data_IF_959699301760
#
_entry.id   IF_959699301760
#
_cell.length_a   1.000
_cell.length_b   1.000
_cell.length_c   1.000
_cell.angle_alpha   90.00
_cell.angle_beta   90.00
_cell.angle_gamma   90.00
#
_symmetry.space_group_name_H-M   'P 1'
#
loop_
_entity.id
_entity.type
_entity.pdbx_description
1 polymer ?
#
# COMPACT_ATOMS: atom_id res chain seq x y z
N UNK A 1 -4.62 4.85 21.13
CA UNK A 1 -3.75 2.95 21.67
C UNK A 1 -3.09 3.17 20.11
N UNK A 2 -1.65 2.17 20.61
CA UNK A 2 -1.17 2.25 19.14
C UNK A 2 -1.51 0.94 18.60
N UNK A 3 -2.55 0.41 18.26
CA UNK A 3 -2.86 -0.66 17.05
C UNK A 3 -2.66 -1.34 16.03
N UNK A 4 -2.40 -2.58 16.20
CA UNK A 4 -1.74 -3.61 15.11
C UNK A 4 -2.54 -4.15 13.74
N UNK A 5 -2.16 -3.84 12.59
CA UNK A 5 -2.89 -4.49 11.48
C UNK A 5 -1.93 -5.36 10.88
N UNK A 6 -2.70 -6.99 10.49
CA UNK A 6 -2.19 -8.07 9.43
C UNK A 6 -2.78 -8.16 8.51
N UNK A 7 -2.18 -8.26 7.10
CA UNK A 7 -2.82 -8.41 6.14
C UNK A 7 -2.07 -9.85 5.34
N UNK A 8 -3.04 -10.40 4.75
CA UNK A 8 -1.96 -11.58 3.83
C UNK A 8 -2.81 -11.71 2.67
N UNK A 9 -1.50 -11.34 1.79
CA UNK A 9 -2.26 -11.33 -0.05
C UNK A 9 -2.06 -12.43 -0.98
N UNK A 10 -3.38 -13.12 -1.38
CA UNK A 10 -2.23 -13.49 -2.80
C UNK A 10 -1.81 -13.35 -4.08
N UNK A 11 -0.17 -13.40 -4.43
CA UNK A 11 0.17 -13.16 -5.13
C UNK A 11 -0.63 -12.91 -6.44
N UNK A 12 -1.14 -14.40 -7.24
CA UNK A 12 -1.56 -14.52 -8.35
C UNK A 12 -2.89 -14.00 -8.29
N UNK A 13 -3.53 -13.50 -7.57
CA UNK A 13 -4.68 -12.24 -7.30
C UNK A 13 -4.37 -11.01 -7.62
N UNK A 14 -3.33 -10.79 -7.07
CA UNK A 14 -3.33 -9.12 -7.26
C UNK A 14 -2.38 -9.05 -8.55
N UNK A 15 -1.59 -10.29 -9.41
CA UNK A 15 -1.10 -10.02 -10.69
C UNK A 15 -2.65 -10.19 -11.64
N UNK A 16 -3.09 -10.70 -11.42
CA UNK A 16 -4.52 -10.54 -12.31
C UNK A 16 -5.41 -9.50 -12.40
N UNK A 17 -5.55 -8.92 -11.08
CA UNK A 17 -5.84 -7.50 -10.69
C UNK A 17 -5.04 -6.50 -11.42
N UNK A 18 -3.86 -6.26 -11.41
CA UNK A 18 -2.93 -5.56 -12.24
C UNK A 18 -3.10 -5.58 -13.60
N UNK A 19 -3.50 -7.06 -14.45
CA UNK A 19 -3.59 -7.53 -15.76
C UNK A 19 -5.09 -6.85 -16.11
N UNK A 20 -6.03 -7.58 -15.47
CA UNK A 20 -7.14 -7.27 -16.12
C UNK A 20 -7.30 -5.56 -16.02
N UNK A 21 -7.09 -4.50 -15.11
CA UNK A 21 -7.26 -3.48 -14.99
C UNK A 21 -6.34 -2.08 -15.26
N UNK A 22 -4.75 -2.83 -15.55
CA UNK A 22 -3.75 -1.70 -15.79
C UNK A 22 -3.82 -0.66 -14.48
N UNK A 23 -3.25 0.22 -15.55
CA UNK A 23 -3.38 2.12 -15.19
C UNK A 23 -4.68 2.24 -13.97
N UNK A 24 -5.71 1.77 -13.96
CA UNK A 24 -7.01 2.21 -13.30
C UNK A 24 -6.66 1.63 -11.61
N UNK A 25 -6.06 0.34 -11.37
CA UNK A 25 -5.69 -0.43 -10.40
C UNK A 25 -4.55 0.18 -10.06
N UNK A 26 -3.82 0.49 -10.35
CA UNK A 26 -1.86 1.10 -10.61
C UNK A 26 -2.11 2.83 -9.90
N UNK A 27 -3.14 3.24 -10.37
CA UNK A 27 -3.64 4.78 -10.09
C UNK A 27 -4.23 4.38 -8.51
N UNK A 28 -5.04 3.83 -8.18
CA UNK A 28 -6.15 3.35 -7.00
C UNK A 28 -5.24 3.01 -5.58
N UNK A 29 -4.62 2.12 -6.53
CA UNK A 29 -3.72 1.19 -5.30
C UNK A 29 -2.10 1.77 -4.48
N UNK A 30 -1.51 1.94 -6.03
CA UNK A 30 -0.07 2.47 -5.77
C UNK A 30 -0.06 3.97 -6.16
N UNK A 31 -0.50 4.61 -6.77
CA UNK A 31 -0.34 6.23 -7.29
C UNK A 31 0.81 5.38 -8.42
N UNK A 32 1.47 7.13 -8.93
CA UNK A 32 2.06 6.92 -10.00
C UNK A 32 3.65 6.40 -9.90
N UNK A 33 4.17 6.97 -8.75
CA UNK A 33 5.72 6.27 -8.54
C UNK A 33 5.60 4.92 -8.27
N UNK A 34 4.65 4.58 -7.39
CA UNK A 34 5.10 3.08 -7.18
C UNK A 34 4.47 2.33 -8.17
N UNK A 35 2.98 2.74 -9.16
CA UNK A 35 2.80 1.79 -10.73
C UNK A 35 4.13 2.04 -11.23
N UNK A 36 5.13 2.50 -11.79
CA UNK A 36 6.20 2.55 -12.94
C UNK A 36 6.96 2.17 -12.68
N UNK A 37 7.55 2.28 -10.99
CA UNK A 37 8.54 1.34 -10.47
C UNK A 37 8.25 -0.28 -10.55
N UNK A 38 6.94 -0.89 -10.26
CA UNK A 38 6.56 -1.89 -9.58
C UNK A 38 5.27 -3.09 -10.66
N UNK A 39 5.27 -2.02 -12.04
CA UNK A 39 4.16 -2.64 -12.48
C UNK A 39 5.20 -3.58 -13.30
N UNK A 40 4.53 -4.94 -13.37
CA UNK A 40 5.10 -6.18 -14.18
C UNK A 40 5.99 -7.06 -13.01
N UNK A 41 5.96 -6.21 -11.63
CA UNK A 41 6.78 -6.85 -10.59
C UNK A 41 5.66 -7.33 -9.57
N UNK A 42 5.18 -8.65 -9.68
CA UNK A 42 3.80 -9.37 -9.32
C UNK A 42 3.77 -9.36 -7.70
N UNK A 43 5.14 -10.13 -7.38
CA UNK A 43 5.75 -9.91 -5.62
C UNK A 43 5.90 -9.07 -5.28
N UNK A 44 6.31 -8.06 -6.00
CA UNK A 44 6.13 -6.50 -5.43
C UNK A 44 5.31 -5.83 -5.23
N UNK A 45 4.14 -6.46 -6.21
CA UNK A 45 2.72 -5.22 -6.00
C UNK A 45 2.30 -6.03 -4.66
N UNK A 46 2.19 -7.71 -4.75
CA UNK A 46 1.57 -8.17 -3.41
C UNK A 46 2.21 -7.47 -2.15
N UNK A 47 3.44 -7.62 -2.26
CA UNK A 47 3.79 -7.42 -0.55
C UNK A 47 3.68 -5.49 -0.42
N UNK A 48 3.45 -4.73 -1.17
CA UNK A 48 2.98 -3.31 -1.26
C UNK A 48 1.70 -3.42 -0.92
N UNK A 49 0.67 -4.14 -1.51
CA UNK A 49 -0.75 -4.33 -1.57
C UNK A 49 -1.04 -4.60 -0.08
N UNK A 50 -0.61 -6.19 0.48
CA UNK A 50 -0.83 -6.40 1.75
C UNK A 50 -0.19 -5.36 2.98
N UNK A 51 0.78 -4.69 2.58
CA UNK A 51 1.86 -3.96 3.71
C UNK A 51 0.74 -2.52 3.55
N UNK A 52 -0.26 -1.70 2.70
CA UNK A 52 -1.11 -0.90 2.39
C UNK A 52 -2.30 -1.52 3.36
N UNK A 53 -2.42 -2.43 3.00
CA UNK A 53 -3.68 -2.93 4.13
C UNK A 53 -3.56 -3.12 5.20
N UNK A 54 -2.11 -3.60 5.73
CA UNK A 54 -1.98 -3.33 7.08
C UNK A 54 -2.12 -2.31 7.45
N UNK A 55 -1.34 -1.22 7.05
CA UNK A 55 -1.42 -0.03 7.37
C UNK A 55 -2.67 0.40 7.70
N UNK A 56 -3.97 0.35 6.98
CA UNK A 56 -5.23 0.48 7.09
C UNK A 56 -5.60 0.30 8.18
N UNK A 57 -5.48 -1.03 8.41
CA UNK A 57 -6.52 -1.94 9.58
C UNK A 57 -5.80 -1.06 11.00
N UNK A 58 -4.46 -0.59 10.88
CA UNK A 58 -3.44 -0.11 12.29
C UNK A 58 -3.92 1.20 12.23
N UNK A 59 -4.72 2.05 11.21
CA UNK A 59 -4.96 3.64 11.32
C UNK A 59 -6.81 3.06 11.90
N UNK A 60 -6.94 1.98 11.96
CA UNK A 60 -8.57 1.96 11.94
C UNK A 60 -9.36 2.84 11.33
N UNK A 61 -9.16 3.11 9.86
CA UNK A 61 -10.09 3.71 8.43
C UNK A 61 -10.08 2.96 7.30
N UNK A 62 -11.26 2.27 7.37
CA UNK A 62 -11.21 1.07 6.14
C UNK A 62 -11.28 1.63 4.62
N UNK A 63 -11.84 2.98 5.10
CA UNK A 63 -12.23 3.54 3.44
C UNK A 63 -10.93 4.94 3.22
N UNK A 64 -9.81 4.05 3.75
CA UNK A 64 -8.76 4.92 3.26
C UNK A 64 -8.24 4.67 1.63
N UNK A 65 -7.44 5.74 1.13
CA UNK A 65 -7.06 5.75 0.01
C UNK A 65 -5.66 5.08 -0.19
N UNK A 66 -5.54 3.50 -0.43
CA UNK A 66 -4.08 2.64 -0.79
C UNK A 66 -2.86 3.46 -1.42
N UNK A 67 -3.11 4.22 -1.92
CA UNK A 67 -2.21 5.17 -2.53
C UNK A 67 -1.80 6.19 -1.77
N UNK A 68 -2.22 6.92 -0.55
CA UNK A 68 -1.73 7.58 0.44
C UNK A 68 -1.01 7.01 1.22
N UNK A 69 -0.65 5.58 0.97
CA UNK A 69 -0.06 4.74 1.91
C UNK A 69 1.64 4.27 0.56
N UNK A 70 2.51 4.82 1.18
CA UNK A 70 4.07 4.67 0.46
C UNK A 70 4.66 3.27 1.08
N UNK A 71 4.77 2.51 0.25
CA UNK A 71 6.06 1.40 0.96
C UNK A 71 7.37 1.70 0.62
N UNK A 72 8.30 2.76 1.08
CA UNK A 72 9.66 3.12 0.61
C UNK A 72 10.16 2.10 0.77
N UNK A 73 11.53 1.43 -0.35
CA UNK A 73 12.75 0.65 0.04
C UNK A 73 14.02 1.53 0.13
N UNK A 74 14.57 1.70 0.74
CA UNK A 74 15.91 2.10 0.38
C UNK A 74 16.84 1.06 0.56
N UNK A 75 18.05 0.55 -0.75
CA UNK A 75 18.92 -0.59 -0.41
C UNK A 75 19.79 -1.20 0.76
N UNK A 76 19.29 -2.13 1.46
CA UNK A 76 19.98 -2.35 2.50
C UNK A 76 19.59 -2.03 3.70
N UNK A 77 18.51 -1.32 3.55
CA UNK A 77 17.33 -0.61 4.97
C UNK A 77 16.35 -1.70 5.19
N UNK A 78 15.76 -1.45 6.40
CA UNK A 78 14.12 -1.88 6.43
C UNK A 78 13.26 -1.15 5.25
N UNK A 79 11.96 -1.56 5.30
CA UNK A 79 11.22 -0.79 4.27
C UNK A 79 10.62 0.22 5.29
N UNK A 80 10.06 1.46 4.36
CA UNK A 80 9.54 2.29 5.66
C UNK A 80 8.26 2.50 4.99
N UNK A 81 7.44 3.26 6.04
CA UNK A 81 5.81 3.59 4.99
C UNK A 81 5.73 5.35 5.52
N UNK A 82 5.28 5.97 4.51
CA UNK A 82 5.19 7.30 4.27
C UNK A 82 3.58 7.31 3.96
N UNK A 83 2.53 8.48 4.95
CA UNK A 83 1.81 8.93 4.84
C UNK A 83 1.68 9.80 4.04
N UNK A 84 0.30 10.12 3.32
CA UNK A 84 0.28 11.21 2.62
C UNK A 84 -1.16 11.59 2.70
N UNK A 85 -1.73 12.62 2.67
CA UNK A 85 -3.02 13.37 2.63
C UNK A 85 -4.12 12.59 4.01
N UNK A 86 -4.86 12.01 3.59
CA UNK A 86 -5.98 11.44 4.55
C UNK A 86 -5.47 10.36 5.70
N UNK A 87 -4.59 9.51 4.97
CA UNK A 87 -3.90 8.67 5.93
C UNK A 87 -2.50 9.35 6.90
N UNK A 88 -1.94 10.37 6.36
CA UNK A 88 -1.13 11.27 7.36
C UNK A 88 -1.64 11.65 8.27
N UNK A 89 -3.10 12.44 8.42
CA UNK A 89 -3.96 13.15 9.28
C UNK A 89 -4.49 12.27 10.58
N UNK A 90 -4.89 10.87 9.57
CA UNK A 90 -5.51 9.99 10.59
C UNK A 90 -4.29 9.75 11.56
N UNK A 91 -3.39 9.83 11.02
CA UNK A 91 -2.24 9.53 11.94
C UNK A 91 -1.89 10.36 13.31
N UNK A 92 -1.72 11.64 12.91
CA UNK A 92 -1.70 12.63 13.56
C UNK A 92 -2.88 12.77 14.78
N UNK A 93 -4.11 12.49 14.18
CA UNK A 93 -4.81 12.10 15.44
C UNK A 93 -4.77 11.43 16.22
N UNK A 94 -3.72 10.05 16.20
CA UNK A 94 -3.64 9.07 16.95
C UNK A 94 -2.50 9.31 17.90
N UNK A 95 -1.66 10.19 17.48
CA UNK A 95 -0.42 10.13 18.07
C UNK A 95 0.36 9.79 18.26
#
# INVERSE_FOLDING_TARGET
MLETGVDIVEIQRVAELAQRYGERFGQRVFGPEEWQTFRGRPHSLAARFAAKEAVIKALGSPNMALHEIRVVRVPGARPEVELVGRAHQRAEELG
#
